data_IF_500286932811
#
_entry.id   IF_500286932811
#
_cell.length_a   1.000
_cell.length_b   1.000
_cell.length_c   1.000
_cell.angle_alpha   90.00
_cell.angle_beta   90.00
_cell.angle_gamma   90.00
#
_symmetry.space_group_name_H-M   'P 1'
#
loop_
_entity.id
_entity.type
_entity.pdbx_description
1 polymer ?
#
# COMPACT_ATOMS: atom_id res chain seq x y z
N UNK A 1 10.32 -18.20 9.19
CA UNK A 1 8.90 -18.67 9.06
C UNK A 1 7.89 -17.56 8.49
N UNK A 2 7.90 -17.55 7.14
CA UNK A 2 6.88 -17.60 6.28
C UNK A 2 5.56 -16.61 6.96
N UNK A 3 5.21 -15.81 7.02
CA UNK A 3 3.33 -15.56 7.09
C UNK A 3 2.96 -15.81 6.44
N UNK A 4 2.36 -16.67 5.73
CA UNK A 4 1.11 -16.74 4.64
C UNK A 4 -0.07 -16.54 5.80
N UNK A 5 -0.25 -15.33 5.49
CA UNK A 5 -1.50 -14.87 6.18
C UNK A 5 -2.91 -14.97 5.12
N UNK A 6 -3.54 -16.52 5.30
CA UNK A 6 -4.52 -16.61 4.30
C UNK A 6 -5.63 -14.67 4.30
N UNK A 7 -5.69 -14.45 3.26
CA UNK A 7 -5.80 -13.62 2.36
C UNK A 7 -7.59 -14.42 2.38
N UNK A 8 -8.68 -14.18 3.74
CA UNK A 8 -9.80 -14.56 3.40
C UNK A 8 -10.58 -13.58 2.55
N UNK A 9 -10.87 -14.31 0.97
CA UNK A 9 -11.34 -13.61 0.48
C UNK A 9 -13.05 -13.51 0.81
N UNK A 10 -13.60 -12.14 1.79
CA UNK A 10 -14.46 -12.01 1.64
C UNK A 10 -15.56 -12.11 1.06
N UNK A 11 -16.59 -12.77 0.94
CA UNK A 11 -17.84 -13.19 0.45
C UNK A 11 -18.42 -11.98 -0.24
N UNK A 12 -17.71 -10.99 -1.00
CA UNK A 12 -18.75 -9.63 -1.21
C UNK A 12 -19.07 -9.58 -2.80
N UNK A 13 -19.86 -9.14 -3.28
CA UNK A 13 -20.65 -8.84 -4.74
C UNK A 13 -19.63 -9.27 -5.62
N UNK A 14 -20.33 -9.98 -6.64
CA UNK A 14 -19.48 -10.34 -7.99
C UNK A 14 -19.38 -9.05 -9.15
N UNK A 15 -18.12 -7.57 -8.48
CA UNK A 15 -18.01 -6.77 -9.01
C UNK A 15 -16.56 -7.21 -9.81
N UNK A 16 -16.46 -5.91 -10.62
CA UNK A 16 -15.07 -5.74 -11.30
C UNK A 16 -13.97 -6.22 -10.05
N UNK A 17 -12.90 -6.70 -9.25
CA UNK A 17 -11.51 -6.38 -8.86
C UNK A 17 -10.64 -5.19 -9.52
N UNK A 18 -10.27 -3.92 -8.99
CA UNK A 18 -9.31 -3.01 -9.77
C UNK A 18 -8.14 -3.45 -8.49
N UNK A 19 -7.64 -3.02 -7.97
CA UNK A 19 -6.48 -3.53 -6.78
C UNK A 19 -6.11 -4.73 -6.71
N UNK A 20 -4.70 -4.86 -7.02
CA UNK A 20 -3.86 -6.36 -5.90
C UNK A 20 -3.03 -6.38 -5.48
N UNK A 21 -3.62 -6.32 -4.00
CA UNK A 21 -2.85 -6.06 -3.33
C UNK A 21 -1.42 -7.18 -2.83
N UNK A 22 -0.25 -6.21 -2.73
CA UNK A 22 1.14 -6.59 -3.22
C UNK A 22 1.55 -6.65 -1.51
N UNK A 23 1.84 -5.67 -0.77
CA UNK A 23 2.60 -5.88 0.98
C UNK A 23 1.55 -4.69 1.90
N UNK A 24 1.49 -6.00 3.18
CA UNK A 24 1.16 -5.62 3.87
C UNK A 24 2.10 -5.17 5.58
N UNK A 25 2.04 -4.31 5.49
CA UNK A 25 3.29 -3.47 6.98
C UNK A 25 2.59 -2.96 8.04
N UNK A 26 2.26 -4.27 8.75
CA UNK A 26 1.49 -3.71 10.34
C UNK A 26 2.41 -3.42 11.46
N UNK A 27 2.88 -2.06 11.65
CA UNK A 27 4.00 -2.02 12.78
C UNK A 27 2.83 -2.00 14.13
N UNK A 28 1.48 -2.10 14.07
CA UNK A 28 1.12 -2.07 15.46
C UNK A 28 0.70 -3.47 16.02
N UNK A 29 1.24 -4.62 15.15
CA UNK A 29 1.46 -5.77 15.42
C UNK A 29 2.52 -5.93 16.37
N UNK A 30 2.51 -6.50 17.72
CA UNK A 30 3.21 -6.77 18.64
C UNK A 30 4.17 -7.84 18.15
N UNK A 31 4.42 -8.40 17.30
CA UNK A 31 5.53 -9.61 16.37
C UNK A 31 5.75 -8.12 15.58
N UNK A 32 5.67 -7.39 15.50
CA UNK A 32 6.68 -6.54 14.51
C UNK A 32 7.78 -5.62 15.17
N UNK A 33 8.94 -6.23 14.85
CA UNK A 33 10.34 -5.54 15.38
C UNK A 33 10.06 -4.16 15.58
N UNK A 34 9.75 -3.62 16.71
CA UNK A 34 9.76 -2.15 17.07
C UNK A 34 10.64 -1.52 16.62
N UNK A 35 12.22 -2.41 17.14
CA UNK A 35 13.42 -1.43 17.30
C UNK A 35 13.70 -1.07 15.54
N UNK A 36 13.45 -1.78 14.93
CA UNK A 36 13.47 -1.37 13.60
C UNK A 36 12.94 -0.56 12.77
N UNK A 37 12.06 0.37 13.27
CA UNK A 37 11.18 1.24 13.14
C UNK A 37 11.05 2.43 14.28
N UNK A 38 12.10 2.94 14.95
CA UNK A 38 12.40 3.76 15.91
C UNK A 38 10.77 3.95 16.49
N UNK A 39 10.27 3.76 17.05
CA UNK A 39 9.03 3.53 18.19
C UNK A 39 7.69 4.11 17.06
N UNK A 40 7.74 4.39 16.07
CA UNK A 40 6.69 4.49 14.56
C UNK A 40 5.96 3.57 14.70
N UNK A 41 4.58 4.01 14.02
CA UNK A 41 3.61 2.86 14.42
C UNK A 41 2.62 3.41 13.01
N UNK A 42 2.37 2.95 12.51
CA UNK A 42 1.19 2.74 10.87
C UNK A 42 1.12 1.42 10.41
N UNK A 43 -0.48 1.48 9.91
CA UNK A 43 -0.25 0.29 9.04
C UNK A 43 0.19 0.57 7.63
N UNK A 44 0.69 0.12 7.14
CA UNK A 44 0.93 -0.01 5.18
C UNK A 44 0.10 -1.03 4.45
N UNK A 45 -0.81 -0.35 3.49
CA UNK A 45 -1.32 -1.40 2.66
C UNK A 45 -0.58 -0.64 0.88
N UNK A 46 -0.29 -1.50 0.46
CA UNK A 46 0.30 -1.58 -0.53
C UNK A 46 -0.66 -2.16 -1.53
N UNK A 47 -1.17 -1.64 -2.78
CA UNK A 47 -2.00 -2.07 -3.56
C UNK A 47 -1.28 -1.58 -5.08
N UNK A 48 -0.86 -2.50 -6.05
CA UNK A 48 -0.99 -2.22 -7.52
C UNK A 48 -2.71 -2.25 -8.52
N UNK A 49 -2.50 -1.14 -9.23
CA UNK A 49 -3.21 -0.90 -9.89
C UNK A 49 -3.09 -0.83 -11.49
N UNK A 50 -4.17 -1.27 -12.33
CA UNK A 50 -4.10 -1.73 -13.67
C UNK A 50 -4.55 0.24 -14.18
N UNK A 51 -4.25 0.91 -15.52
CA UNK A 51 -5.10 1.66 -16.38
C UNK A 51 -4.26 1.98 -17.26
N UNK A 52 -5.08 2.44 -18.18
CA UNK A 52 -4.88 2.82 -19.73
C UNK A 52 -5.05 4.21 -19.65
N UNK A 53 -4.62 5.07 -20.93
CA UNK A 53 -5.06 6.23 -21.55
C UNK A 53 -5.77 6.23 -22.71
N UNK A 54 -6.89 5.95 -23.11
CA UNK A 54 -7.33 6.62 -24.30
C UNK A 54 -6.62 7.70 -25.14
N UNK A 55 -6.18 7.11 -26.25
CA UNK A 55 -5.10 7.92 -27.51
C UNK A 55 -5.93 9.32 -27.50
N UNK A 56 -7.19 8.97 -28.15
CA UNK A 56 -8.02 9.57 -28.89
C UNK A 56 -8.43 10.81 -27.88
N UNK A 57 -9.35 10.63 -26.54
CA UNK A 57 -9.92 11.56 -25.91
C UNK A 57 -8.50 11.96 -24.36
N UNK A 58 -7.36 11.35 -24.59
CA UNK A 58 -6.83 11.64 -22.85
C UNK A 58 -7.22 10.91 -22.09
N UNK A 59 -8.15 10.27 -21.65
CA UNK A 59 -9.07 9.90 -20.29
C UNK A 59 -7.80 8.75 -19.62
N UNK A 60 -8.15 8.75 -18.32
CA UNK A 60 -7.65 8.01 -17.63
C UNK A 60 -8.80 6.45 -17.44
N UNK A 61 -8.48 5.37 -17.46
CA UNK A 61 -9.56 4.31 -16.92
C UNK A 61 -8.60 3.53 -16.39
N UNK A 62 -9.51 3.02 -15.16
CA UNK A 62 -8.78 1.75 -14.34
C UNK A 62 -9.00 0.21 -15.04
N UNK A 63 -8.46 -0.48 -14.95
CA UNK A 63 -8.12 -1.86 -15.51
C UNK A 63 -8.54 -3.17 -14.54
N UNK A 64 -10.06 -3.52 -14.72
CA UNK A 64 -10.05 -4.50 -13.69
C UNK A 64 -8.85 -5.57 -13.86
N UNK A 65 -8.41 -6.15 -13.14
CA UNK A 65 -7.41 -7.72 -12.33
C UNK A 65 -7.42 -8.79 -13.84
N UNK A 66 -9.00 -8.97 -13.84
CA UNK A 66 -9.14 -10.21 -14.61
C UNK A 66 -8.75 -9.65 -16.64
N UNK A 67 -8.63 -8.09 -16.59
CA UNK A 67 -8.35 -8.00 -17.62
C UNK A 67 -6.68 -7.69 -18.42
N UNK A 68 -5.75 -7.51 -17.40
CA UNK A 68 -4.43 -6.82 -17.39
C UNK A 68 -3.61 -7.88 -18.20
N UNK A 69 -3.40 -8.84 -18.42
CA UNK A 69 -2.84 -9.59 -19.21
C UNK A 69 -3.24 -9.35 -21.24
N UNK A 70 -4.51 -9.01 -21.19
CA UNK A 70 -5.15 -8.99 -22.72
C UNK A 70 -5.37 -7.11 -22.82
N UNK A 71 -4.67 -6.57 -22.14
CA UNK A 71 -4.93 -4.87 -21.83
C UNK A 71 -3.82 -4.54 -22.80
N UNK A 72 -3.59 -3.99 -24.01
CA UNK A 72 -2.40 -3.53 -25.00
C UNK A 72 -2.64 -2.08 -24.18
N UNK A 73 -1.18 -1.86 -23.70
CA UNK A 73 -0.61 -0.54 -23.03
C UNK A 73 -1.12 -0.42 -21.87
N UNK A 74 -1.52 -1.21 -21.35
CA UNK A 74 -1.61 -0.96 -19.56
C UNK A 74 -0.20 -0.88 -18.97
N UNK A 75 -0.83 -0.01 -18.10
CA UNK A 75 0.74 0.76 -17.07
C UNK A 75 -0.10 0.32 -15.91
N UNK A 76 0.95 -0.10 -14.66
CA UNK A 76 0.71 -0.36 -13.58
C UNK A 76 1.23 0.02 -12.42
N UNK A 77 1.14 1.02 -11.16
CA UNK A 77 1.30 1.47 -10.41
C UNK A 77 1.07 1.01 -9.11
N UNK A 78 1.91 1.31 -8.45
CA UNK A 78 2.17 0.85 -6.85
C UNK A 78 1.57 1.94 -5.89
N UNK A 79 0.73 1.84 -5.33
CA UNK A 79 0.09 2.96 -4.63
C UNK A 79 -0.13 2.29 -2.85
N UNK A 80 0.95 3.05 -2.23
CA UNK A 80 0.51 2.35 -0.74
C UNK A 80 -0.17 3.71 -0.42
N UNK A 81 -1.45 2.83 0.86
CA UNK A 81 -2.14 3.75 1.36
C UNK A 81 -1.71 3.72 2.98
N UNK A 82 -1.41 4.71 3.51
CA UNK A 82 -1.14 4.53 5.11
C UNK A 82 -2.50 4.46 6.04
N UNK A 83 -2.59 3.99 7.21
CA UNK A 83 -3.65 4.04 8.30
C UNK A 83 -2.69 4.63 9.33
N UNK A 84 -2.73 5.41 9.82
CA UNK A 84 -2.56 5.72 11.00
C UNK A 84 -3.17 6.69 11.99
N UNK A 85 -3.43 6.48 13.38
CA UNK A 85 -4.05 7.12 14.11
C UNK A 85 -3.76 8.50 14.33
N UNK A 86 -4.91 9.66 14.46
CA UNK A 86 -4.48 10.76 14.60
C UNK A 86 -3.88 11.33 14.82
N UNK A 87 -3.35 10.61 16.31
CA UNK A 87 -2.13 11.34 17.50
C UNK A 87 -0.75 11.13 16.49
N UNK A 88 -0.66 10.25 15.55
CA UNK A 88 0.52 9.73 15.21
C UNK A 88 0.51 10.40 14.26
N UNK A 89 -0.38 10.88 13.30
CA UNK A 89 0.03 11.66 12.28
C UNK A 89 0.20 13.26 12.84
N UNK A 90 -0.46 13.35 13.99
CA UNK A 90 -0.28 15.04 14.14
C UNK A 90 1.40 15.00 14.53
N UNK A 91 1.93 13.96 15.16
CA UNK A 91 3.34 13.95 15.51
C UNK A 91 4.38 13.95 14.16
N UNK A 92 3.50 13.30 13.08
CA UNK A 92 4.08 12.73 12.06
C UNK A 92 4.58 14.09 10.97
N UNK A 93 3.36 14.89 10.81
CA UNK A 93 3.45 15.91 10.22
C UNK A 93 4.78 17.22 10.72
N UNK A 94 4.63 16.93 12.21
CA UNK A 94 5.70 18.18 12.48
C UNK A 94 7.31 17.94 12.58
N UNK A 95 6.71 16.46 12.89
CA UNK A 95 8.47 15.38 12.69
C UNK A 95 8.74 14.35 11.92
N UNK A 96 8.64 14.72 10.64
CA UNK A 96 8.64 13.74 9.65
C UNK A 96 9.82 13.46 9.14
N UNK A 97 10.42 15.02 9.05
CA UNK A 97 11.97 15.07 8.51
C UNK A 97 12.93 14.23 9.72
N UNK A 98 12.58 14.52 10.77
CA UNK A 98 13.67 14.13 12.21
C UNK A 98 13.48 13.00 12.29
N UNK A 99 12.36 11.96 11.39
CA UNK A 99 11.97 10.75 12.03
C UNK A 99 12.50 9.78 10.82
N UNK A 100 12.80 10.54 9.81
CA UNK A 100 13.24 9.57 8.41
C UNK A 100 14.98 9.73 8.42
N UNK A 101 14.96 10.92 9.04
CA UNK A 101 16.44 11.15 9.29
C UNK A 101 17.14 10.60 10.45
N UNK A 102 16.57 10.07 11.28
CA UNK A 102 16.62 8.83 12.44
C UNK A 102 16.63 7.52 12.45
N UNK A 103 15.53 7.04 11.18
CA UNK A 103 15.65 5.90 10.79
C UNK A 103 16.62 5.43 10.03
N UNK A 104 17.26 6.60 8.52
CA UNK A 104 18.25 6.32 8.05
C UNK A 104 19.32 5.72 8.29
N UNK A 105 19.70 7.03 9.96
CA UNK A 105 20.70 6.91 10.48
C UNK A 105 21.21 5.28 11.57
N UNK A 106 20.11 5.40 11.95
CA UNK A 106 20.02 4.00 13.17
C UNK A 106 19.17 2.87 12.53
N UNK A 107 18.99 2.61 12.00
CA UNK A 107 18.02 1.91 11.27
C UNK A 107 17.65 1.06 10.16
N UNK A 108 18.75 1.43 9.36
CA UNK A 108 19.54 1.00 7.75
C UNK A 108 20.62 0.23 8.17
#
# INVERSE_FOLDING_TARGET
QTCQGDLESGSGVQGDVYLNMTSIKNRYDRKYDFQSCGGYRDLCVCFEVGWTVNAKSGACTFIPLKQWDETQGLRRHICEVQVLLDEMYNVKQHLHKQYVNFRNVLCQ
#
